data_IF_978350049401
#
_entry.id   IF_978350049401
#
_cell.length_a   1.000
_cell.length_b   1.000
_cell.length_c   1.000
_cell.angle_alpha   90.00
_cell.angle_beta   90.00
_cell.angle_gamma   90.00
#
_symmetry.space_group_name_H-M   'P 1'
#
loop_
_entity.id
_entity.type
_entity.pdbx_description
1 polymer ?
#
# COMPACT_ATOMS: atom_id res chain seq x y z
N UNK A 1 3.93 -16.28 -26.80
CA UNK A 1 3.07 -14.87 -27.13
C UNK A 1 4.65 -13.69 -27.01
N UNK A 2 5.00 -12.84 -28.19
CA UNK A 2 5.85 -12.21 -27.84
C UNK A 2 6.21 -11.34 -26.73
N UNK A 3 7.32 -11.01 -25.63
CA UNK A 3 7.52 -10.22 -24.74
C UNK A 3 6.80 -8.52 -25.26
N UNK A 4 7.08 -8.40 -26.32
CA UNK A 4 6.33 -6.85 -27.40
C UNK A 4 4.77 -6.90 -26.93
N UNK A 5 3.90 -8.14 -27.50
CA UNK A 5 2.51 -8.11 -26.93
C UNK A 5 2.47 -8.18 -25.53
N UNK A 6 3.33 -8.44 -24.77
CA UNK A 6 2.30 -8.16 -23.07
C UNK A 6 3.31 -6.46 -22.85
N UNK A 7 4.07 -6.27 -23.12
CA UNK A 7 4.06 -5.03 -22.54
C UNK A 7 3.50 -3.54 -23.37
N UNK A 8 2.74 -4.21 -24.52
CA UNK A 8 2.06 -3.31 -25.20
C UNK A 8 0.20 -3.12 -24.46
N UNK A 9 -0.21 -4.68 -24.38
CA UNK A 9 -1.36 -4.95 -23.79
C UNK A 9 -1.56 -4.19 -22.65
N UNK A 10 -0.21 -4.34 -21.04
CA UNK A 10 0.02 -3.40 -20.37
C UNK A 10 -0.27 -1.90 -20.14
N UNK A 11 0.80 -1.66 -20.94
CA UNK A 11 0.64 -0.24 -21.47
C UNK A 11 -0.87 0.43 -21.59
N UNK A 12 -1.19 -0.52 -22.54
CA UNK A 12 -3.16 0.13 -22.68
C UNK A 12 -4.06 0.12 -21.42
N UNK A 13 -3.87 -1.05 -20.30
CA UNK A 13 -3.86 -1.23 -18.75
C UNK A 13 -3.61 0.36 -18.15
N UNK A 14 -2.42 0.55 -18.02
CA UNK A 14 -1.58 1.63 -17.41
C UNK A 14 -2.28 2.84 -17.60
N UNK A 15 -2.64 3.17 -19.37
CA UNK A 15 -3.03 4.64 -19.79
C UNK A 15 -4.53 4.21 -19.64
N UNK A 16 -5.79 3.21 -19.41
CA UNK A 16 -6.78 3.05 -18.98
C UNK A 16 -6.79 4.00 -17.42
N UNK A 17 -5.66 3.58 -16.64
CA UNK A 17 -6.16 3.72 -15.27
C UNK A 17 -5.40 5.00 -14.71
N UNK A 18 -4.65 5.62 -15.79
CA UNK A 18 -3.90 7.02 -15.36
C UNK A 18 -4.93 7.94 -16.00
N UNK A 19 -5.77 7.49 -16.63
CA UNK A 19 -6.95 8.28 -17.38
C UNK A 19 -8.09 8.37 -16.29
N UNK A 20 -8.21 8.09 -14.86
CA UNK A 20 -9.14 7.93 -13.75
C UNK A 20 -8.73 7.90 -12.22
N UNK A 21 -7.31 8.12 -12.48
CA UNK A 21 -6.63 8.05 -10.60
C UNK A 21 -5.65 9.38 -11.10
N UNK A 22 -5.67 10.41 -10.18
CA UNK A 22 -4.43 11.66 -10.01
C UNK A 22 -3.08 11.14 -10.55
N UNK A 23 -1.99 11.61 -10.76
CA UNK A 23 -1.09 11.20 -11.19
C UNK A 23 -0.22 10.96 -9.94
N UNK A 24 -0.08 11.47 -9.49
CA UNK A 24 0.45 11.23 -7.84
C UNK A 24 0.51 9.97 -7.65
N UNK A 25 -0.80 9.07 -7.45
CA UNK A 25 -1.80 8.09 -7.09
C UNK A 25 -1.02 7.03 -8.39
N UNK A 26 -1.32 7.52 -9.38
CA UNK A 26 -0.84 6.18 -10.65
C UNK A 26 0.86 5.96 -10.22
N UNK A 27 1.43 7.16 -10.29
CA UNK A 27 3.12 6.78 -10.20
C UNK A 27 2.98 6.18 -8.75
N UNK A 28 2.96 6.15 -7.63
CA UNK A 28 2.88 5.75 -6.54
C UNK A 28 2.53 4.01 -7.02
N UNK A 29 1.36 4.20 -7.12
CA UNK A 29 0.83 2.67 -6.84
C UNK A 29 1.02 1.65 -8.53
N UNK A 30 0.91 2.19 -9.61
CA UNK A 30 0.95 1.27 -11.06
C UNK A 30 2.08 1.52 -11.59
N UNK A 31 3.09 2.86 -11.30
CA UNK A 31 4.13 2.45 -12.32
C UNK A 31 5.33 1.57 -11.59
N UNK A 32 5.32 0.92 -10.90
CA UNK A 32 5.77 -0.09 -10.25
C UNK A 32 5.48 -1.45 -10.60
N UNK A 33 4.11 -1.63 -10.69
CA UNK A 33 3.21 -2.56 -11.30
C UNK A 33 4.25 -3.33 -12.97
N UNK A 34 4.61 -4.37 -12.71
CA UNK A 34 4.90 -5.06 -14.07
C UNK A 34 4.23 -6.33 -13.89
N UNK A 35 3.81 -6.24 -15.65
CA UNK A 35 3.56 -8.01 -16.40
C UNK A 35 4.21 -9.01 -15.81
N UNK A 36 4.16 -10.11 -15.36
CA UNK A 36 4.95 -11.26 -15.37
C UNK A 36 4.21 -12.46 -16.44
N UNK A 37 3.31 -12.69 -16.83
CA UNK A 37 2.59 -13.30 -17.70
C UNK A 37 1.25 -13.45 -17.53
N UNK A 38 0.05 -13.79 -18.45
CA UNK A 38 -0.89 -14.08 -18.95
C UNK A 38 -1.27 -15.16 -20.01
N UNK A 39 -2.13 -15.51 -19.67
CA UNK A 39 -2.97 -16.41 -20.47
C UNK A 39 -4.12 -16.21 -20.76
N UNK A 40 -5.13 -17.13 -20.94
CA UNK A 40 -6.78 -17.19 -21.47
C UNK A 40 -7.51 -16.67 -20.64
N UNK A 41 -7.47 -17.21 -19.47
CA UNK A 41 -7.71 -17.04 -17.85
C UNK A 41 -7.67 -16.24 -16.97
N UNK A 42 -5.79 -15.76 -16.85
CA UNK A 42 -5.24 -15.41 -15.59
C UNK A 42 -4.43 -14.22 -16.33
N UNK A 43 -3.92 -13.20 -15.77
CA UNK A 43 -2.96 -12.36 -15.64
C UNK A 43 -2.17 -12.55 -14.03
N UNK A 44 -1.04 -12.52 -14.33
CA UNK A 44 -0.01 -12.33 -13.21
C UNK A 44 0.99 -11.21 -13.35
N UNK A 45 0.61 -10.16 -12.00
CA UNK A 45 1.05 -8.76 -11.84
C UNK A 45 2.52 -8.97 -11.20
N UNK A 46 3.32 -8.41 -11.02
CA UNK A 46 4.46 -8.25 -10.01
C UNK A 46 4.21 -7.35 -9.35
N UNK A 47 4.29 -7.32 -8.17
CA UNK A 47 4.58 -6.11 -7.18
C UNK A 47 5.09 -5.95 -6.20
N UNK A 48 5.99 -4.59 -6.03
CA UNK A 48 7.45 -5.04 -4.83
C UNK A 48 7.23 -5.27 -3.43
N UNK A 49 6.21 -5.46 -3.05
CA UNK A 49 6.08 -5.97 -1.59
C UNK A 49 4.10 -6.54 -1.49
N UNK A 50 4.17 -7.02 -0.25
CA UNK A 50 3.18 -7.14 0.14
C UNK A 50 1.88 -6.14 0.42
N UNK A 51 2.39 -5.34 1.25
CA UNK A 51 1.62 -3.88 1.09
C UNK A 51 1.17 -3.62 0.20
N UNK A 52 1.72 -3.63 -0.94
CA UNK A 52 1.66 -2.58 -2.18
C UNK A 52 -0.17 -3.92 -3.06
N UNK A 53 0.51 -5.28 -2.33
CA UNK A 53 -0.46 -5.84 -2.98
C UNK A 53 -1.87 -5.64 -2.35
N UNK A 54 -1.83 -5.52 -1.32
CA UNK A 54 -3.16 -5.36 -0.19
C UNK A 54 -3.89 -4.12 -0.49
N UNK A 55 -3.09 -2.77 -1.01
CA UNK A 55 -3.69 -2.11 -0.68
C UNK A 55 -4.23 -1.56 -2.16
N UNK A 56 -3.48 -2.48 -3.75
CA UNK A 56 -3.95 -2.78 -5.10
C UNK A 56 -5.42 -3.37 -4.97
N UNK A 57 -5.60 -4.24 -4.42
CA UNK A 57 -6.58 -5.03 -3.84
C UNK A 57 -7.64 -4.35 -2.93
N UNK A 58 -7.50 -3.86 -1.86
CA UNK A 58 -8.80 -3.12 -1.41
C UNK A 58 -8.90 -2.10 -2.04
N UNK A 59 -8.24 -0.51 -2.58
CA UNK A 59 -8.62 0.48 -2.83
C UNK A 59 -8.79 0.48 -4.35
N UNK A 60 -8.20 -0.22 -5.63
CA UNK A 60 -8.33 0.01 -7.08
C UNK A 60 -8.32 -1.72 -7.59
N UNK A 61 -9.10 -2.32 -7.03
CA UNK A 61 -9.09 -3.96 -7.52
C UNK A 61 -10.71 -3.79 -8.55
N UNK A 62 -11.40 -3.18 -8.32
CA UNK A 62 -12.43 -2.67 -9.53
C UNK A 62 -11.87 -2.18 -10.56
N UNK A 63 -11.04 -0.77 -10.62
CA UNK A 63 -10.24 -0.42 -11.57
C UNK A 63 -9.24 -1.18 -12.35
N UNK A 64 -8.51 -2.14 -11.77
CA UNK A 64 -7.93 -3.16 -12.16
C UNK A 64 -8.72 -4.06 -12.82
N UNK A 65 -9.69 -4.67 -12.93
CA UNK A 65 -10.20 -5.49 -13.19
C UNK A 65 -11.29 -5.14 -14.74
N UNK A 66 -11.58 -3.77 -14.60
CA UNK A 66 -12.21 -2.89 -15.64
C UNK A 66 -11.04 -2.23 -16.54
N UNK A 67 -9.71 -1.76 -16.51
CA UNK A 67 -8.51 -1.58 -17.21
C UNK A 67 -7.92 -2.86 -17.85
N UNK A 68 -7.82 -4.32 -17.28
CA UNK A 68 -7.83 -5.27 -18.24
C UNK A 68 -9.03 -5.93 -18.77
N UNK A 69 -10.00 -5.47 -18.77
CA UNK A 69 -11.69 -5.71 -19.44
C UNK A 69 -11.14 -4.74 -20.90
N UNK A 70 -10.85 -4.05 -20.07
CA UNK A 70 -10.93 -2.72 -21.58
C UNK A 70 -9.54 -3.13 -22.35
N UNK A 71 -8.52 -3.25 -21.98
CA UNK A 71 -7.50 -3.80 -22.72
C UNK A 71 -7.73 -5.00 -23.33
N UNK A 72 -7.87 -5.96 -22.71
CA UNK A 72 -8.16 -7.22 -23.15
C UNK A 72 -9.18 -7.75 -23.83
N UNK A 73 -10.49 -7.05 -24.49
CA UNK A 73 -11.80 -7.59 -24.34
C UNK A 73 -12.25 -8.52 -23.65
N UNK A 74 -11.65 -9.12 -22.20
CA UNK A 74 -12.21 -10.07 -21.70
C UNK A 74 -11.85 -10.07 -20.20
N UNK A 75 -12.49 -10.36 -18.82
CA UNK A 75 -12.35 -10.24 -17.48
C UNK A 75 -11.12 -11.80 -17.26
N UNK A 76 -10.06 -11.64 -16.81
CA UNK A 76 -9.35 -12.03 -16.66
C UNK A 76 -9.30 -12.17 -15.01
N UNK A 77 -8.47 -13.25 -14.03
CA UNK A 77 -8.39 -13.69 -12.87
C UNK A 77 -6.86 -12.65 -12.39
N UNK A 78 -7.17 -12.28 -11.96
CA UNK A 78 -5.59 -10.82 -11.32
C UNK A 78 -5.02 -11.95 -10.58
N UNK A 79 -4.13 -12.81 -10.83
CA UNK A 79 -3.31 -12.55 -9.41
C UNK A 79 -1.99 -11.96 -9.18
N UNK A 80 -1.12 -12.19 -8.52
CA UNK A 80 0.08 -10.94 -7.70
C UNK A 80 1.10 -11.90 -7.24
N UNK A 81 2.24 -11.64 -7.95
CA UNK A 81 3.37 -11.88 -7.50
C UNK A 81 4.34 -10.97 -6.83
N UNK A 82 4.62 -11.41 -5.77
CA UNK A 82 5.66 -10.53 -4.86
C UNK A 82 6.96 -10.47 -4.76
N UNK A 83 7.61 -9.73 -4.97
CA UNK A 83 9.06 -9.47 -5.24
C UNK A 83 9.72 -9.81 -3.75
N UNK A 84 9.70 -11.23 -3.32
CA UNK A 84 10.41 -11.62 -2.05
C UNK A 84 11.79 -11.00 -2.33
N UNK A 85 12.33 -9.88 -2.03
CA UNK A 85 13.66 -9.08 -1.89
C UNK A 85 14.15 -10.06 -0.69
N UNK A 86 14.65 -11.23 -0.89
CA UNK A 86 15.26 -11.88 0.33
C UNK A 86 16.06 -10.87 1.18
N UNK A 87 15.75 -10.45 1.83
CA UNK A 87 16.26 -9.94 3.64
C UNK A 87 15.01 -9.77 4.61
N UNK A 88 15.16 -11.38 4.80
CA UNK A 88 14.47 -11.31 6.29
C UNK A 88 15.45 -11.99 7.00
N UNK A 89 15.48 -11.28 8.02
CA UNK A 89 16.81 -11.16 9.41
C UNK A 89 16.21 -12.06 9.82
N UNK A 90 16.81 -13.46 9.86
CA UNK A 90 16.64 -14.71 10.67
C UNK A 90 16.64 -14.51 12.17
N UNK A 91 16.59 -12.97 12.86
CA UNK A 91 16.63 -13.29 13.89
C UNK A 91 15.65 -11.94 14.51
N UNK A 92 14.44 -12.40 14.99
CA UNK A 92 13.41 -11.56 14.92
C UNK A 92 14.00 -11.98 16.76
N UNK A 93 13.96 -10.92 17.78
CA UNK A 93 14.58 -11.35 19.33
C UNK A 93 12.61 -11.39 19.17
N UNK A 94 12.61 -13.02 20.00
CA UNK A 94 10.65 -13.16 20.35
C UNK A 94 10.89 -12.24 21.71
N UNK A 95 10.49 -11.27 21.18
CA UNK A 95 10.09 -10.23 22.62
C UNK A 95 9.07 -11.26 23.60
N UNK A 96 9.40 -11.79 24.81
CA UNK A 96 8.56 -12.17 25.86
C UNK A 96 7.24 -10.85 25.85
N UNK A 97 6.22 -11.29 25.78
CA UNK A 97 4.71 -10.71 26.34
C UNK A 97 5.39 -10.21 27.55
N UNK A 98 5.93 -8.73 27.89
CA UNK A 98 5.47 -7.96 29.61
C UNK A 98 3.99 -8.08 29.59
N UNK A 99 3.74 -8.52 30.34
CA UNK A 99 2.65 -8.63 31.42
C UNK A 99 1.98 -7.52 31.14
N UNK A 100 0.59 -7.71 30.54
CA UNK A 100 -0.29 -6.81 30.32
C UNK A 100 -0.34 -5.82 31.62
N UNK A 101 0.02 -4.35 31.84
CA UNK A 101 -0.17 -3.91 32.82
C UNK A 101 -1.73 -3.53 32.39
N UNK A 102 -2.83 -4.22 34.01
CA UNK A 102 -3.79 -3.63 33.81
C UNK A 102 -3.94 -2.15 34.09
N UNK A 103 -4.40 -1.41 33.21
CA UNK A 103 -4.47 -0.11 32.99
C UNK A 103 -6.19 -0.13 34.26
N UNK A 104 -6.15 0.63 35.15
CA UNK A 104 -7.43 0.87 35.50
C UNK A 104 -8.42 1.23 34.96
N UNK A 105 -9.81 0.93 35.03
CA UNK A 105 -11.24 1.30 34.14
C UNK A 105 -10.95 2.72 34.69
N UNK A 106 -11.33 4.04 34.18
CA UNK A 106 -11.05 5.23 34.02
C UNK A 106 -9.76 5.99 34.00
N UNK A 107 -8.73 6.00 33.82
CA UNK A 107 -7.41 6.38 34.01
C UNK A 107 -7.35 6.85 32.35
N UNK A 108 -7.64 8.11 32.54
CA UNK A 108 -7.53 9.27 31.18
C UNK A 108 -6.13 9.89 31.36
N UNK A 109 -5.26 9.64 30.35
CA UNK A 109 -4.24 9.89 30.58
C UNK A 109 -4.70 11.28 29.65
N UNK A 110 -3.87 12.52 30.40
CA UNK A 110 -4.07 13.18 29.23
C UNK A 110 -3.60 13.26 27.72
N UNK A 111 -3.87 13.11 26.98
CA UNK A 111 -3.13 13.29 25.69
C UNK A 111 -2.50 14.66 24.93
N UNK A 112 -1.45 14.61 25.05
CA UNK A 112 -0.61 15.90 24.28
C UNK A 112 -0.81 15.63 23.04
N UNK A 113 -1.82 15.00 21.90
CA UNK A 113 -2.07 15.48 21.11
C UNK A 113 -2.56 16.51 20.35
N UNK A 114 -2.25 17.27 19.37
CA UNK A 114 -2.66 18.19 18.67
C UNK A 114 -3.63 17.99 17.68
N UNK A 115 -5.22 18.54 18.18
CA UNK A 115 -6.35 17.95 16.97
C UNK A 115 -6.28 18.47 16.05
N UNK A 116 -5.63 19.42 15.73
CA UNK A 116 -5.22 19.73 14.11
C UNK A 116 -4.76 18.85 13.52
N UNK A 117 -3.67 17.72 13.86
CA UNK A 117 -2.97 16.73 13.57
C UNK A 117 -4.28 15.25 12.77
N UNK A 118 -4.72 15.38 11.86
CA UNK A 118 -5.10 14.53 10.92
C UNK A 118 -5.65 13.93 10.28
N UNK A 119 -6.01 12.83 9.94
CA UNK A 119 -5.78 12.68 8.27
C UNK A 119 -6.02 13.13 7.25
N UNK A 120 -7.37 13.99 7.20
CA UNK A 120 -7.73 15.31 7.04
C UNK A 120 -7.14 16.27 6.20
N UNK A 121 -6.48 16.58 7.15
CA UNK A 121 -5.63 17.99 6.96
C UNK A 121 -4.27 17.74 7.04
N UNK A 122 -3.79 16.25 6.47
CA UNK A 122 -2.76 15.89 5.76
C UNK A 122 -3.06 16.34 4.71
N UNK A 123 -1.46 17.25 4.06
CA UNK A 123 -1.26 17.41 2.52
C UNK A 123 -0.44 16.28 1.88
N UNK A 124 -0.98 15.48 1.11
CA UNK A 124 -0.36 14.21 0.70
C UNK A 124 0.12 14.83 -0.77
N UNK A 125 1.88 13.89 -0.89
CA UNK A 125 2.11 14.58 -2.44
C UNK A 125 2.91 12.81 -2.49
N UNK A 126 3.69 13.33 -3.69
CA UNK A 126 4.62 11.79 -4.36
C UNK A 126 5.41 11.36 -2.95
N UNK A 127 5.86 11.86 -2.12
CA UNK A 127 7.35 11.57 -1.50
C UNK A 127 6.46 10.81 0.12
N UNK A 128 5.07 11.26 0.30
CA UNK A 128 4.84 11.03 1.37
C UNK A 128 3.09 9.77 1.27
N UNK A 129 2.88 9.70 0.15
CA UNK A 129 1.58 9.38 0.06
C UNK A 129 1.08 7.87 0.57
N UNK A 130 2.85 7.30 0.37
CA UNK A 130 2.60 5.83 0.91
C UNK A 130 2.76 5.10 2.01
N UNK A 131 3.81 6.38 3.04
CA UNK A 131 3.56 6.53 4.29
C UNK A 131 2.27 6.96 5.30
N UNK A 132 1.34 7.60 4.04
CA UNK A 132 0.11 8.15 4.56
C UNK A 132 -0.72 6.69 4.42
N UNK A 133 -0.26 6.09 3.74
CA UNK A 133 -1.63 4.48 3.49
C UNK A 133 -0.96 3.95 4.48
N UNK A 134 0.21 3.47 4.73
CA UNK A 134 1.18 2.49 6.03
C UNK A 134 0.51 3.03 6.76
N UNK A 135 0.06 4.25 7.46
CA UNK A 135 -0.33 4.49 8.49
C UNK A 135 -1.92 4.38 9.12
N UNK A 136 -2.92 4.76 8.00
CA UNK A 136 -4.18 4.22 7.88
C UNK A 136 -4.31 3.15 7.90
N UNK A 137 -3.19 1.96 7.64
CA UNK A 137 -3.67 0.67 7.42
C UNK A 137 -3.25 0.24 8.81
N UNK A 138 -2.21 1.18 9.49
CA UNK A 138 -2.23 0.32 11.08
C UNK A 138 -3.01 0.91 11.99
N UNK A 139 -3.49 2.11 11.86
CA UNK A 139 -4.73 2.72 12.88
C UNK A 139 -6.01 1.60 12.73
N UNK A 140 -6.65 1.00 11.06
CA UNK A 140 -7.99 0.62 11.02
C UNK A 140 -7.35 -1.22 11.55
N UNK A 141 -6.19 -1.29 11.48
CA UNK A 141 -6.04 -2.82 11.99
C UNK A 141 -4.61 -2.78 12.69
N UNK A 142 -4.93 -2.42 14.15
CA UNK A 142 -3.66 -2.43 14.87
C UNK A 142 -3.09 -3.62 15.16
N UNK A 143 -2.34 -4.07 14.83
CA UNK A 143 -1.04 -4.83 15.66
C UNK A 143 -1.30 -6.16 14.37
N UNK A 144 -2.34 -6.14 13.07
CA UNK A 144 -2.09 -6.93 12.27
C UNK A 144 -1.60 -6.75 11.00
N UNK A 145 -1.16 -5.58 10.98
CA UNK A 145 -0.83 -5.03 9.67
C UNK A 145 0.66 -5.76 9.94
N UNK A 146 1.21 -5.50 8.41
CA UNK A 146 3.30 -5.88 8.24
C UNK A 146 3.47 -5.17 9.02
N UNK A 147 2.69 -3.20 9.03
CA UNK A 147 3.61 -2.57 9.45
C UNK A 147 3.90 -2.16 11.45
N UNK A 148 4.10 -3.55 11.61
CA UNK A 148 3.86 -3.57 13.10
C UNK A 148 5.09 -3.75 13.80
N UNK A 149 6.14 -3.29 14.03
CA UNK A 149 6.20 -1.56 14.44
C UNK A 149 6.07 -1.01 12.96
N UNK A 150 5.73 0.37 13.24
CA UNK A 150 5.61 1.32 11.98
C UNK A 150 6.73 1.96 11.94
N UNK A 151 7.85 1.99 11.47
CA UNK A 151 9.03 2.88 11.28
C UNK A 151 8.70 4.28 10.10
N UNK A 152 8.57 5.47 10.24
CA UNK A 152 8.64 6.67 9.75
C UNK A 152 9.70 7.36 10.06
N UNK A 153 10.50 7.87 8.98
CA UNK A 153 11.93 8.52 8.90
C UNK A 153 11.97 9.39 7.40
N UNK A 154 12.30 10.40 7.68
CA UNK A 154 12.55 11.71 6.57
C UNK A 154 13.28 12.74 7.23
N UNK A 155 13.47 13.84 6.22
CA UNK A 155 13.98 14.81 6.40
C UNK A 155 13.33 15.65 7.43
N UNK A 156 13.76 16.80 7.87
CA UNK A 156 12.60 17.55 8.69
C UNK A 156 11.67 18.47 8.14
N UNK A 157 10.26 18.61 8.69
CA UNK A 157 9.45 19.51 8.05
C UNK A 157 8.74 18.92 6.84
N UNK A 158 8.79 17.47 6.84
CA UNK A 158 8.10 16.83 5.95
C UNK A 158 6.68 15.74 6.42
N UNK A 159 6.38 16.11 7.56
CA UNK A 159 5.01 16.06 7.80
C UNK A 159 5.19 14.73 9.04
N UNK A 160 6.18 13.93 9.62
CA UNK A 160 6.25 12.58 10.19
C UNK A 160 5.51 12.83 11.51
N UNK A 161 5.61 14.06 11.75
CA UNK A 161 4.85 14.50 13.41
C UNK A 161 3.02 14.25 13.30
N UNK A 162 2.83 15.56 12.27
CA UNK A 162 1.26 14.90 12.10
C UNK A 162 1.04 13.46 11.40
N UNK A 163 1.77 12.94 10.78
CA UNK A 163 1.31 11.81 10.37
C UNK A 163 1.04 10.59 11.64
N UNK A 164 2.28 10.60 12.68
CA UNK A 164 2.01 9.65 13.60
C UNK A 164 0.88 10.26 14.92
N UNK A 165 1.08 11.35 15.13
CA UNK A 165 -0.35 12.14 15.68
C UNK A 165 -1.60 12.06 15.41
N UNK A 166 -1.95 11.86 13.77
CA UNK A 166 -3.00 11.36 13.23
C UNK A 166 -3.14 9.76 13.44
N UNK A 167 -2.40 8.98 13.68
CA UNK A 167 -2.48 7.35 13.67
C UNK A 167 -2.65 7.41 15.02
#
# INVERSE_FOLDING_TARGET
>A
MSEDQKSHLWGKCLSYVKSRIEETAFQTWFEVVKINSFDDESITLIVPNRFHYEWLETKYRNLINDAIKAAFGRSLIVNYSVILTEKTPENIPKFKESSKKIIPPGYHRPSNLNDRYVFENFIEGKGNQFARAAAISVTDKPGQTFFNPLLVYSSPGLGKTHLIQAA
#
